data_IF_849543007533
#
_entry.id   IF_849543007533
#
_cell.length_a   1.000
_cell.length_b   1.000
_cell.length_c   1.000
_cell.angle_alpha   90.00
_cell.angle_beta   90.00
_cell.angle_gamma   90.00
#
_symmetry.space_group_name_H-M   'P 1'
#
loop_
_entity.id
_entity.type
_entity.pdbx_description
1 polymer ?
#
# COMPACT_ATOMS: atom_id res chain seq x y z
N UNK A 1 -30.00 -16.98 -29.07
CA UNK A 1 -29.32 -18.10 -28.34
C UNK A 1 -28.23 -18.47 -28.54
N UNK A 2 -27.48 -17.60 -28.00
CA UNK A 2 -25.59 -17.19 -28.47
C UNK A 2 -25.20 -16.13 -27.45
N UNK A 3 -24.99 -16.57 -25.97
CA UNK A 3 -24.33 -15.08 -25.12
C UNK A 3 -24.02 -16.20 -23.56
N UNK A 4 -23.70 -17.60 -23.46
CA UNK A 4 -23.36 -18.46 -22.43
C UNK A 4 -21.90 -18.82 -22.50
N UNK A 5 -21.48 -18.53 -23.69
CA UNK A 5 -20.33 -19.78 -23.67
C UNK A 5 -18.58 -18.70 -23.76
N UNK A 6 -18.57 -17.65 -23.24
CA UNK A 6 -17.49 -16.61 -22.95
C UNK A 6 -17.43 -16.19 -21.45
N UNK A 7 -18.29 -17.05 -20.74
CA UNK A 7 -18.15 -16.91 -18.78
C UNK A 7 -17.20 -17.94 -17.96
N UNK A 8 -17.41 -18.92 -18.97
CA UNK A 8 -16.94 -20.93 -18.19
C UNK A 8 -15.58 -21.18 -18.51
N UNK A 9 -14.81 -21.15 -19.31
CA UNK A 9 -13.43 -21.38 -19.62
C UNK A 9 -12.33 -20.64 -19.33
N UNK A 10 -12.94 -18.94 -18.69
CA UNK A 10 -11.71 -17.91 -18.36
C UNK A 10 -11.45 -17.96 -16.84
N UNK A 11 -12.06 -18.96 -16.25
CA UNK A 11 -11.22 -19.24 -14.58
C UNK A 11 -10.53 -19.90 -14.60
N UNK A 12 -10.59 -21.37 -15.27
CA UNK A 12 -10.51 -22.58 -14.99
C UNK A 12 -8.93 -22.25 -15.55
N UNK A 13 -8.11 -21.19 -15.97
CA UNK A 13 -6.53 -21.40 -16.52
C UNK A 13 -5.76 -20.31 -14.96
N UNK A 14 -6.54 -19.76 -14.35
CA UNK A 14 -5.76 -19.18 -13.31
C UNK A 14 -5.28 -20.02 -12.32
N UNK A 15 -6.13 -21.35 -12.09
CA UNK A 15 -5.93 -22.27 -10.73
C UNK A 15 -4.98 -23.22 -10.43
N UNK A 16 -3.86 -22.88 -11.64
CA UNK A 16 -2.49 -23.76 -11.32
C UNK A 16 -1.28 -22.70 -11.36
N UNK A 17 -0.86 -22.13 -9.85
CA UNK A 17 -0.36 -22.17 -9.55
C UNK A 17 -0.21 -22.54 -7.99
N UNK A 18 0.25 -24.07 -7.96
CA UNK A 18 1.01 -24.49 -6.51
C UNK A 18 1.13 -23.89 -5.44
N UNK A 19 0.73 -23.63 -4.25
CA UNK A 19 0.28 -22.38 -3.33
C UNK A 19 2.03 -22.78 -2.27
N UNK A 20 3.00 -22.94 -3.28
CA UNK A 20 3.99 -23.62 -2.52
C UNK A 20 5.49 -23.46 -2.70
N UNK A 21 5.60 -22.02 -3.52
CA UNK A 21 7.06 -21.27 -3.75
C UNK A 21 7.26 -19.83 -3.41
N UNK A 22 7.46 -19.38 -1.71
CA UNK A 22 8.51 -18.22 -1.64
C UNK A 22 9.90 -19.10 -1.88
N UNK A 23 10.32 -18.78 -3.19
CA UNK A 23 11.68 -19.08 -2.83
C UNK A 23 12.52 -18.77 -1.73
N UNK A 24 13.17 -19.64 -0.22
CA UNK A 24 13.54 -19.18 0.48
C UNK A 24 14.76 -18.32 -0.10
N UNK A 25 14.57 -17.22 0.41
CA UNK A 25 15.45 -15.93 0.22
C UNK A 25 15.15 -14.80 -0.34
N UNK A 26 13.86 -14.96 -1.21
CA UNK A 26 13.65 -13.29 -2.08
C UNK A 26 13.16 -12.95 -1.84
N UNK A 27 13.54 -11.64 -0.38
CA UNK A 27 12.95 -10.81 0.47
C UNK A 27 12.48 -8.97 -0.13
N UNK A 28 13.75 -9.31 -1.09
CA UNK A 28 13.23 -7.91 -2.09
C UNK A 28 13.58 -8.08 -3.82
N UNK A 29 13.28 -7.05 -4.35
CA UNK A 29 13.45 -7.08 -5.92
C UNK A 29 13.08 -5.96 -6.40
N UNK A 30 14.28 -6.26 -7.50
CA UNK A 30 14.28 -5.18 -8.58
C UNK A 30 14.31 -5.44 -9.97
N UNK A 31 13.57 -4.73 -10.96
CA UNK A 31 13.36 -5.60 -12.38
C UNK A 31 13.33 -6.58 -12.56
N UNK A 32 12.22 -7.52 -12.00
CA UNK A 32 12.11 -8.88 -12.18
C UNK A 32 12.76 -9.64 -11.48
N UNK A 33 13.67 -9.27 -10.61
CA UNK A 33 15.17 -10.09 -9.95
C UNK A 33 14.98 -10.47 -8.59
N UNK A 34 15.73 -10.80 -8.00
CA UNK A 34 15.93 -10.91 -6.66
C UNK A 34 16.93 -9.70 -6.34
N UNK A 35 16.80 -8.84 -5.35
CA UNK A 35 17.69 -7.74 -5.14
C UNK A 35 18.04 -7.59 -3.98
N UNK A 36 19.20 -7.17 -2.90
CA UNK A 36 19.26 -6.79 -1.68
C UNK A 36 18.43 -5.56 -1.63
N UNK A 37 17.66 -5.38 -0.44
CA UNK A 37 16.61 -4.95 0.50
C UNK A 37 17.48 -3.30 0.41
N UNK A 38 16.77 -2.32 0.57
CA UNK A 38 17.25 -0.97 1.08
C UNK A 38 17.62 -0.87 2.36
N UNK A 39 18.92 -0.78 2.50
CA UNK A 39 19.79 -0.43 3.66
C UNK A 39 19.54 1.01 4.08
N UNK A 40 18.33 0.85 4.80
CA UNK A 40 18.30 2.09 5.59
C UNK A 40 19.07 2.85 6.47
N UNK A 41 20.56 2.69 6.66
CA UNK A 41 21.26 3.32 6.99
C UNK A 41 22.26 4.02 6.16
N UNK A 42 22.36 4.09 4.97
CA UNK A 42 23.05 4.90 3.81
C UNK A 42 22.00 5.91 3.14
N UNK A 43 20.94 6.37 3.77
CA UNK A 43 19.95 7.50 3.36
C UNK A 43 20.64 8.25 4.81
N UNK A 44 20.26 9.99 4.31
CA UNK A 44 20.40 10.95 4.91
C UNK A 44 20.09 10.89 6.50
N UNK A 45 20.66 10.93 7.22
CA UNK A 45 19.37 10.94 8.39
C UNK A 45 19.37 11.99 8.64
N UNK A 46 18.04 12.71 8.96
CA UNK A 46 16.99 13.67 9.74
C UNK A 46 16.63 14.67 8.48
N UNK A 47 16.85 14.02 7.06
CA UNK A 47 15.96 14.24 6.14
C UNK A 47 14.72 14.67 6.13
N UNK A 48 13.67 13.70 6.35
CA UNK A 48 12.63 13.86 6.65
C UNK A 48 12.39 15.13 8.36
N UNK A 49 12.01 16.42 7.72
CA UNK A 49 11.47 16.98 8.80
C UNK A 49 9.84 16.87 9.53
N UNK A 50 8.99 17.42 8.01
CA UNK A 50 7.80 17.19 8.07
C UNK A 50 7.50 15.40 7.80
N UNK A 51 6.54 14.93 8.80
CA UNK A 51 6.41 13.18 8.22
C UNK A 51 4.63 13.11 8.45
N UNK A 52 4.59 12.39 7.73
CA UNK A 52 2.88 11.65 7.88
C UNK A 52 2.96 10.72 7.65
N UNK A 53 1.77 10.07 8.68
CA UNK A 53 1.44 8.46 7.89
C UNK A 53 -0.14 8.63 7.94
N UNK A 54 -0.42 8.12 6.53
CA UNK A 54 -1.73 8.10 5.99
C UNK A 54 -2.63 7.11 5.64
N UNK A 55 -3.59 7.12 5.92
CA UNK A 55 -4.45 6.00 5.82
C UNK A 55 -5.42 6.76 4.88
N UNK A 56 -6.38 5.68 4.09
CA UNK A 56 -7.48 6.17 2.81
C UNK A 56 -8.86 4.99 3.29
N UNK A 57 -9.56 5.70 3.03
CA UNK A 57 -10.69 4.79 3.15
C UNK A 57 -12.35 5.26 2.14
N UNK A 58 -12.15 4.33 1.65
CA UNK A 58 -13.16 4.73 -0.09
C UNK A 58 -14.50 5.00 0.64
N UNK A 59 -15.17 4.47 2.06
CA UNK A 59 -16.17 4.56 2.33
C UNK A 59 -17.33 3.98 1.29
N UNK A 60 -17.07 2.99 0.85
CA UNK A 60 -18.65 2.04 0.15
C UNK A 60 -18.82 0.79 0.78
N UNK A 61 -18.28 -0.03 1.71
CA UNK A 61 -18.48 -0.76 2.44
C UNK A 61 -19.43 -0.49 3.85
N UNK A 62 -20.17 -0.79 4.23
CA UNK A 62 -20.87 -0.86 5.88
C UNK A 62 -19.42 -1.62 6.74
N UNK A 63 -19.57 -0.98 7.64
CA UNK A 63 -18.13 -1.04 8.91
C UNK A 63 -18.73 -1.03 9.72
N UNK A 64 -20.56 -0.77 10.28
CA UNK A 64 -20.81 -0.10 11.23
C UNK A 64 -20.34 -1.02 12.59
N UNK A 65 -20.32 -2.70 12.71
CA UNK A 65 -20.04 -3.49 13.37
C UNK A 65 -18.54 -3.49 13.89
N UNK A 66 -17.72 -3.18 13.01
CA UNK A 66 -16.22 -2.92 12.74
C UNK A 66 -15.59 -1.92 12.69
N UNK A 67 -16.41 -1.03 13.01
CA UNK A 67 -16.29 0.47 13.04
C UNK A 67 -15.62 1.21 14.24
N UNK A 68 -16.22 0.73 15.30
CA UNK A 68 -15.40 1.03 16.37
C UNK A 68 -14.26 0.28 17.10
N UNK A 69 -13.74 -0.65 16.39
CA UNK A 69 -12.51 -1.47 16.59
C UNK A 69 -12.16 -0.79 15.72
N UNK A 70 -12.08 -0.20 14.26
CA UNK A 70 -11.47 0.66 13.49
C UNK A 70 -10.67 1.51 13.74
N UNK A 71 -11.94 2.89 14.57
CA UNK A 71 -11.54 4.10 15.00
C UNK A 71 -10.34 4.11 15.93
N UNK A 72 -10.70 2.75 16.95
CA UNK A 72 -9.64 2.97 18.08
C UNK A 72 -8.68 2.78 17.63
N UNK A 73 -8.60 1.37 16.69
CA UNK A 73 -6.87 1.09 16.40
C UNK A 73 -6.23 2.13 15.46
N UNK A 74 -7.11 3.46 14.49
CA UNK A 74 -6.74 4.27 14.18
C UNK A 74 -6.71 5.27 14.80
N UNK A 75 -6.99 5.87 16.49
CA UNK A 75 -6.31 6.27 17.35
C UNK A 75 -5.35 6.04 17.85
N UNK A 76 -4.98 4.46 18.11
CA UNK A 76 -3.75 4.34 18.84
C UNK A 76 -2.83 4.74 18.09
N UNK A 77 -3.04 4.29 17.04
CA UNK A 77 -2.00 4.73 15.80
C UNK A 77 -1.42 5.94 15.55
N UNK A 78 -2.40 7.06 15.44
CA UNK A 78 -2.04 8.43 15.74
C UNK A 78 -1.55 8.81 16.80
N UNK A 79 -1.69 8.63 18.52
CA UNK A 79 -0.73 8.39 19.59
C UNK A 79 0.31 8.36 19.29
N UNK A 80 0.36 7.30 18.66
CA UNK A 80 1.85 6.22 18.78
C UNK A 80 2.75 7.36 17.71
N UNK A 81 2.11 7.57 16.45
CA UNK A 81 2.98 8.83 15.35
C UNK A 81 3.10 9.89 15.99
N UNK A 82 2.31 10.60 16.81
CA UNK A 82 2.06 11.99 17.94
C UNK A 82 3.57 11.60 18.31
N UNK A 83 3.88 10.74 19.36
CA UNK A 83 5.08 10.65 20.06
C UNK A 83 6.41 10.20 19.77
N UNK A 84 6.23 9.92 18.21
CA UNK A 84 7.04 9.76 17.27
C UNK A 84 7.58 11.08 16.55
N UNK A 85 6.98 12.62 16.66
CA UNK A 85 6.65 13.66 15.62
C UNK A 85 6.71 13.23 14.45
N UNK A 86 5.32 12.59 14.19
CA UNK A 86 4.66 12.26 12.85
C UNK A 86 2.94 12.34 13.09
N UNK A 87 2.48 13.28 12.15
CA UNK A 87 1.56 13.52 11.72
C UNK A 87 0.44 11.89 11.73
N UNK A 88 -0.80 12.14 11.91
CA UNK A 88 -1.55 11.15 10.96
C UNK A 88 -2.54 11.56 10.00
N UNK A 89 -2.77 11.34 9.40
CA UNK A 89 -4.03 11.70 8.17
C UNK A 89 -4.83 10.69 7.91
N UNK A 90 -6.27 10.99 7.67
CA UNK A 90 -7.20 10.54 7.22
C UNK A 90 -8.09 10.87 6.12
N UNK A 91 -7.72 10.02 5.24
CA UNK A 91 -8.36 10.29 4.04
C UNK A 91 -9.79 9.93 3.34
N UNK A 92 -10.53 10.53 3.31
CA UNK A 92 -12.31 10.20 3.34
C UNK A 92 -12.23 10.90 2.01
N UNK A 93 -13.53 10.32 1.32
CA UNK A 93 -14.17 10.64 -0.17
C UNK A 93 -15.29 11.94 0.79
N UNK A 94 -15.18 13.22 -0.29
CA UNK A 94 -16.21 14.46 0.05
C UNK A 94 -17.24 13.54 0.61
N UNK A 95 -18.13 14.15 1.70
CA UNK A 95 -19.51 13.57 2.07
C UNK A 95 -20.64 12.83 1.16
N UNK A 96 -20.80 13.88 -0.08
CA UNK A 96 -21.84 13.47 -1.27
C UNK A 96 -21.01 12.36 -2.16
N UNK A 97 -19.71 12.04 -1.93
CA UNK A 97 -19.74 11.03 -2.65
C UNK A 97 -19.23 9.43 -1.63
N UNK A 98 -19.98 9.44 -0.38
CA UNK A 98 -19.59 8.35 0.12
C UNK A 98 -20.90 7.28 -0.01
N UNK A 99 -20.92 6.25 -0.76
CA UNK A 99 -21.95 5.40 -0.60
C UNK A 99 -22.31 5.23 0.69
N UNK A 100 -21.77 4.78 1.55
CA UNK A 100 -21.81 4.69 2.88
C UNK A 100 -21.21 5.17 4.17
N UNK A 101 -22.10 6.84 4.77
CA UNK A 101 -21.47 7.73 5.13
C UNK A 101 -20.37 7.45 6.39
N UNK A 102 -19.66 7.89 6.58
CA UNK A 102 -18.88 7.53 7.86
C UNK A 102 -19.16 8.79 8.83
N UNK A 103 -19.58 8.26 9.64
CA UNK A 103 -20.16 8.87 11.29
C UNK A 103 -19.59 9.49 11.39
N UNK A 104 -20.32 10.86 11.63
CA UNK A 104 -19.95 12.05 12.15
C UNK A 104 -19.20 12.14 13.49
N UNK A 105 -19.61 11.22 14.35
CA UNK A 105 -19.79 10.90 15.79
C UNK A 105 -17.36 10.19 15.37
N UNK A 106 -17.47 9.27 14.70
CA UNK A 106 -16.18 8.68 14.41
C UNK A 106 -15.52 9.88 14.05
N UNK A 107 -15.58 10.71 13.17
CA UNK A 107 -15.02 11.61 12.46
C UNK A 107 -14.34 12.70 13.53
N UNK A 108 -15.33 13.11 14.55
CA UNK A 108 -15.02 14.10 15.63
C UNK A 108 -13.89 13.46 16.77
N UNK A 109 -14.37 12.02 16.56
CA UNK A 109 -13.32 11.55 17.89
C UNK A 109 -11.69 11.20 17.17
N UNK A 110 -11.87 11.04 16.00
CA UNK A 110 -10.77 10.66 15.09
C UNK A 110 -9.92 11.93 15.72
N UNK A 111 -10.25 13.25 15.51
CA UNK A 111 -9.78 14.92 15.49
C UNK A 111 -9.62 14.85 16.63
N UNK A 112 -10.34 14.76 17.70
CA UNK A 112 -10.01 14.67 19.21
C UNK A 112 -9.03 14.21 19.93
N UNK A 113 -8.35 12.97 18.60
CA UNK A 113 -7.22 12.12 19.01
C UNK A 113 -6.02 12.43 17.97
N UNK A 114 -6.11 13.48 17.42
CA UNK A 114 -5.24 14.66 16.87
C UNK A 114 -4.87 13.93 15.42
N UNK A 115 -5.79 13.22 14.74
CA UNK A 115 -6.18 12.63 13.34
C UNK A 115 -6.21 13.99 12.72
N UNK A 116 -5.63 13.98 11.40
CA UNK A 116 -6.00 15.53 10.73
C UNK A 116 -6.95 14.30 9.62
N UNK A 117 -8.09 15.43 9.13
CA UNK A 117 -9.19 13.96 8.59
C UNK A 117 -9.47 15.47 7.08
N UNK A 118 -8.90 14.59 6.32
CA UNK A 118 -8.85 15.40 4.91
C UNK A 118 -9.59 14.68 3.66
N UNK A 119 -10.24 15.01 2.78
CA UNK A 119 -11.00 15.05 1.72
C UNK A 119 -10.83 14.84 0.37
N UNK A 120 -11.02 14.09 0.06
CA UNK A 120 -10.88 13.73 -1.35
C UNK A 120 -11.98 13.96 -2.99
N UNK A 121 -12.05 14.45 -4.02
CA UNK A 121 -13.13 15.00 -4.60
C UNK A 121 -13.18 14.01 -5.38
N UNK A 122 -12.82 12.62 -5.09
CA UNK A 122 -13.24 11.40 -6.04
C UNK A 122 -13.05 10.07 -5.26
N UNK A 123 -13.75 9.27 -5.51
CA UNK A 123 -13.77 7.77 -4.57
C UNK A 123 -12.76 7.03 -5.52
N UNK A 124 -13.17 6.84 -6.90
CA UNK A 124 -12.35 6.32 -8.19
C UNK A 124 -11.37 7.75 -8.78
N UNK A 125 -10.17 7.38 -9.15
CA UNK A 125 -9.78 8.46 -10.46
C UNK A 125 -10.51 8.90 -10.99
N UNK A 126 -10.34 10.22 -11.73
CA UNK A 126 -11.06 10.42 -13.21
C UNK A 126 -10.30 9.64 -14.48
N UNK A 127 -10.85 9.29 -14.89
CA UNK A 127 -10.42 8.83 -16.44
C UNK A 127 -9.43 7.67 -15.88
N UNK A 128 -10.59 6.08 -15.23
CA UNK A 128 -9.66 5.07 -14.66
C UNK A 128 -9.55 4.39 -16.07
N UNK A 129 -8.40 3.71 -16.18
CA UNK A 129 -7.15 2.90 -17.41
C UNK A 129 -8.26 2.07 -17.88
N UNK A 130 -8.28 1.37 -18.74
CA UNK A 130 -8.76 0.46 -19.58
C UNK A 130 -8.97 -0.90 -19.12
N UNK A 131 -9.95 -1.61 -18.24
CA UNK A 131 -9.32 -2.92 -17.70
C UNK A 131 -8.87 -3.44 -16.12
N UNK A 132 -9.08 -2.35 -15.55
CA UNK A 132 -8.76 -2.02 -14.40
C UNK A 132 -10.51 -2.72 -13.98
N UNK A 133 -10.19 -3.38 -12.98
CA UNK A 133 -11.58 -4.01 -12.20
C UNK A 133 -12.04 -3.25 -11.60
N UNK A 134 -13.19 -3.18 -12.00
CA UNK A 134 -14.37 -2.23 -10.92
C UNK A 134 -14.78 -3.37 -10.09
N UNK A 135 -14.95 -3.08 -8.53
CA UNK A 135 -14.86 -4.20 -7.22
C UNK A 135 -15.42 -5.48 -7.67
N UNK A 136 -14.40 -6.50 -7.01
CA UNK A 136 -15.27 -7.64 -7.21
C UNK A 136 -15.19 -8.06 -5.27
N UNK A 137 -16.03 -8.36 -4.80
CA UNK A 137 -16.46 -9.06 -3.79
C UNK A 137 -15.94 -8.39 -2.41
N UNK A 138 -16.34 -6.99 -2.33
CA UNK A 138 -15.88 -6.14 -0.81
C UNK A 138 -14.91 -5.48 -0.79
N UNK A 139 -14.03 -5.37 -1.16
CA UNK A 139 -12.39 -4.48 -1.06
C UNK A 139 -11.83 -5.11 -2.20
N UNK A 140 -10.96 -3.92 -2.71
CA UNK A 140 -9.89 -3.39 -3.49
C UNK A 140 -9.75 -3.87 -4.90
N UNK A 141 -9.97 -2.11 -5.56
CA UNK A 141 -10.43 -2.46 -7.24
C UNK A 141 -10.44 -1.00 -7.30
N UNK A 142 -10.81 -0.38 -8.56
CA UNK A 142 -10.69 0.83 -9.20
C UNK A 142 -10.66 1.70 -7.69
N UNK A 143 -11.54 1.68 -6.50
CA UNK A 143 -11.38 2.62 -5.30
C UNK A 143 -10.32 2.85 -4.52
N UNK A 144 -8.98 1.56 -4.92
CA UNK A 144 -7.91 1.59 -4.39
C UNK A 144 -7.02 2.76 -4.30
N UNK A 145 -7.52 3.18 -5.51
CA UNK A 145 -6.04 4.20 -6.35
C UNK A 145 -6.79 5.56 -5.63
N UNK A 146 -7.45 6.12 -4.69
CA UNK A 146 -7.29 6.75 -3.56
C UNK A 146 -6.45 6.56 -2.99
N UNK A 147 -5.44 6.02 -3.18
CA UNK A 147 -4.13 5.93 -2.03
C UNK A 147 -2.86 7.00 -2.95
N UNK A 148 -3.90 7.52 -3.96
CA UNK A 148 -3.23 8.70 -5.14
C UNK A 148 -3.21 10.15 -4.72
N UNK A 149 -4.56 10.17 -3.94
CA UNK A 149 -4.71 11.45 -3.46
C UNK A 149 -3.32 12.18 -2.03
N UNK A 150 -3.00 11.26 -1.20
CA UNK A 150 -1.96 11.86 -0.09
C UNK A 150 -0.09 11.95 -1.17
N UNK A 151 -0.31 11.06 -2.20
CA UNK A 151 1.20 11.82 -2.89
C UNK A 151 1.04 13.19 -3.51
N UNK A 152 0.01 13.75 -2.95
CA UNK A 152 0.25 15.03 -3.53
C UNK A 152 0.04 16.06 -2.64
N UNK A 153 0.60 15.37 -1.28
CA UNK A 153 0.81 16.66 0.09
C UNK A 153 2.53 17.06 -0.20
N UNK A 154 2.84 17.85 -0.69
CA UNK A 154 3.99 18.46 -0.67
C UNK A 154 3.96 18.95 0.03
N UNK A 155 3.42 19.76 1.54
CA UNK A 155 3.29 20.17 2.57
C UNK A 155 4.23 19.23 3.25
N UNK A 156 4.55 17.67 3.22
CA UNK A 156 5.19 17.28 3.71
C UNK A 156 6.89 16.65 2.90
N UNK A 157 7.68 16.25 4.15
CA UNK A 157 8.98 16.11 3.33
C UNK A 157 9.06 14.36 3.07
N UNK A 158 8.17 13.34 3.75
CA UNK A 158 7.79 12.08 3.62
C UNK A 158 6.86 11.96 3.78
N UNK A 159 6.06 10.96 3.36
CA UNK A 159 4.45 10.67 3.92
C UNK A 159 4.80 8.85 3.65
N UNK A 160 4.15 8.30 4.89
CA UNK A 160 3.55 6.13 4.70
C UNK A 160 2.59 6.16 4.46
N UNK A 161 2.44 6.07 3.19
CA UNK A 161 0.47 5.58 2.53
C UNK A 161 0.56 4.14 3.16
N UNK A 162 -0.52 3.69 4.42
CA UNK A 162 -0.19 2.19 5.04
C UNK A 162 -2.09 2.06 4.35
N UNK A 163 -2.35 1.08 4.25
CA UNK A 163 -3.79 -0.28 4.49
C UNK A 163 -4.42 0.42 5.93
N UNK A 164 -5.77 0.38 5.92
CA UNK A 164 -6.46 0.28 6.96
C UNK A 164 -6.51 -0.49 8.44
N UNK A 165 -5.79 -1.81 7.89
CA UNK A 165 -5.33 -2.57 8.95
C UNK A 165 -4.29 -2.89 9.07
N UNK A 166 -3.25 -2.14 8.79
CA UNK A 166 -1.97 -1.81 8.52
C UNK A 166 -1.47 -1.84 10.08
N UNK A 167 -0.69 -2.82 11.28
CA UNK A 167 -0.60 -2.54 12.32
C UNK A 167 0.88 -2.22 12.60
N UNK A 168 1.17 -1.68 13.53
CA UNK A 168 1.95 -1.19 14.14
C UNK A 168 2.91 -1.60 15.14
N UNK A 169 4.10 -2.15 15.53
CA UNK A 169 4.51 -2.12 17.65
C UNK A 169 4.97 -1.27 17.57
N UNK A 170 6.27 -0.21 16.92
CA UNK A 170 7.13 0.58 17.56
C UNK A 170 7.05 1.41 16.59
N UNK A 171 6.33 2.87 16.44
CA UNK A 171 6.29 3.77 15.04
C UNK A 171 7.71 4.37 15.63
N UNK A 172 8.15 4.47 16.62
CA UNK A 172 9.69 5.10 16.65
C UNK A 172 11.07 4.84 16.10
N UNK A 173 10.79 3.62 15.84
CA UNK A 173 11.61 2.96 15.05
C UNK A 173 11.41 3.34 13.39
N UNK A 174 10.62 3.77 12.60
CA UNK A 174 9.74 4.12 11.45
C UNK A 174 11.10 5.13 10.91
N UNK A 175 12.04 6.12 11.82
CA UNK A 175 12.10 7.42 11.10
C UNK A 175 13.14 7.35 10.01
N UNK A 176 13.95 5.82 10.04
CA UNK A 176 15.03 5.39 8.47
C UNK A 176 14.03 5.63 7.55
N UNK A 177 12.45 4.96 7.40
CA UNK A 177 11.83 5.18 6.48
C UNK A 177 11.58 6.15 6.00
N UNK A 178 11.16 7.51 6.63
CA UNK A 178 11.11 8.48 6.31
C UNK A 178 12.61 9.32 5.40
N UNK A 179 13.32 9.37 6.31
CA UNK A 179 14.72 9.71 5.96
C UNK A 179 15.27 9.39 4.57
N UNK A 180 15.09 7.61 3.71
CA UNK A 180 15.31 7.63 3.01
C UNK A 180 14.03 8.09 1.64
N UNK A 181 12.62 8.19 2.32
CA UNK A 181 11.73 8.46 1.51
C UNK A 181 12.23 10.63 0.98
N UNK A 182 12.43 10.77 2.36
CA UNK A 182 12.68 12.57 2.10
C UNK A 182 13.85 12.28 1.27
N UNK A 183 14.62 11.45 0.49
CA UNK A 183 16.08 11.45 -0.07
C UNK A 183 15.63 10.96 -1.34
N UNK A 184 14.61 11.15 -1.24
CA UNK A 184 14.15 10.57 -3.35
C UNK A 184 13.62 8.93 -3.50
N UNK A 185 13.47 8.31 -2.36
CA UNK A 185 13.29 7.21 -2.55
C UNK A 185 12.22 6.67 -2.28
N UNK A 186 11.11 5.74 -3.12
CA UNK A 186 10.03 5.44 -3.37
C UNK A 186 9.94 3.87 -2.61
N UNK A 187 9.62 4.01 -1.30
CA UNK A 187 9.56 2.45 -0.91
C UNK A 187 8.75 1.80 -0.80
N UNK A 188 8.41 0.44 -1.25
CA UNK A 188 7.63 -0.32 -0.93
C UNK A 188 8.66 -1.71 -0.27
N UNK A 189 7.09 -2.81 -0.13
CA UNK A 189 7.61 -4.24 0.45
C UNK A 189 7.42 -5.06 -0.85
N UNK A 190 7.66 -5.96 -1.33
CA UNK A 190 7.06 -7.43 -1.68
C UNK A 190 5.89 -7.95 -0.96
N UNK A 191 5.22 -8.18 -2.05
CA UNK A 191 3.97 -9.46 -1.38
C UNK A 191 4.16 -10.56 -1.20
N UNK A 192 3.59 -11.22 -0.74
CA UNK A 192 3.75 -13.11 -0.84
C UNK A 192 3.74 -13.74 -2.64
N UNK A 193 3.02 -13.04 -3.11
CA UNK A 193 2.41 -13.31 -4.27
C UNK A 193 2.65 -12.26 -5.81
N UNK A 194 3.12 -11.10 -5.01
CA UNK A 194 3.13 -9.83 -5.98
C UNK A 194 4.35 -8.97 -5.75
N UNK A 195 4.94 -8.68 -6.75
CA UNK A 195 6.38 -7.64 -7.02
C UNK A 195 6.00 -6.47 -5.65
N UNK A 196 4.90 -5.94 -5.64
CA UNK A 196 4.55 -4.47 -4.57
C UNK A 196 3.40 -5.62 -3.87
N UNK A 197 3.67 -5.53 -2.59
CA UNK A 197 2.28 -5.12 -1.52
C UNK A 197 1.77 -3.48 -1.80
N UNK A 198 0.43 -3.38 -1.80
CA UNK A 198 0.14 -2.07 -1.25
C UNK A 198 -0.37 -1.62 -0.27
N UNK A 199 -0.37 -2.43 0.65
CA UNK A 199 -0.38 -1.85 2.10
C UNK A 199 0.45 -0.89 2.59
N UNK A 200 1.67 -0.88 1.98
CA UNK A 200 2.81 -0.07 3.15
C UNK A 200 3.50 0.38 1.82
N UNK A 201 3.29 2.19 1.19
CA UNK A 201 4.27 3.00 0.93
C UNK A 201 4.49 3.90 1.36
N UNK A 202 6.40 4.49 1.14
CA UNK A 202 6.87 5.22 1.32
C UNK A 202 7.43 6.12 0.89
N UNK A 203 6.89 7.49 0.37
CA UNK A 203 7.12 8.37 -0.86
C UNK A 203 7.57 10.08 -0.21
N UNK A 204 8.43 10.64 -1.29
CA UNK A 204 8.72 12.34 -1.25
C UNK A 204 7.31 11.92 -1.33
N UNK A 205 6.21 12.80 -1.17
CA UNK A 205 5.02 13.59 -1.78
C UNK A 205 4.96 14.60 -2.75
N UNK A 206 4.95 14.87 -3.97
CA UNK A 206 4.62 16.45 -4.72
C UNK A 206 3.75 16.22 -5.59
N UNK A 207 2.89 17.26 -6.12
CA UNK A 207 1.71 17.44 -6.74
C UNK A 207 1.90 16.86 -7.85
N UNK A 208 3.45 17.05 -8.58
CA UNK A 208 3.71 16.58 -9.77
C UNK A 208 4.16 14.73 -10.11
N UNK A 209 4.29 14.48 -8.59
CA UNK A 209 4.30 12.86 -8.46
C UNK A 209 2.49 12.35 -8.75
N UNK A 210 1.59 12.93 -7.44
CA UNK A 210 0.36 12.69 -8.10
C UNK A 210 0.02 12.71 -9.15
N UNK A 211 -0.03 14.21 -10.25
CA UNK A 211 -0.47 13.88 -11.21
C UNK A 211 0.31 13.05 -12.63
N UNK A 212 1.57 12.67 -12.24
CA UNK A 212 2.06 11.78 -13.04
C UNK A 212 1.40 10.19 -12.85
N UNK A 213 1.40 9.65 -11.42
CA UNK A 213 0.58 8.88 -11.53
C UNK A 213 -1.17 8.65 -11.80
N UNK A 214 -1.73 9.90 -12.11
CA UNK A 214 -2.95 10.15 -12.80
C UNK A 214 -2.96 10.30 -13.70
N UNK A 215 -2.11 10.35 -14.68
CA UNK A 215 -1.44 10.88 -16.03
C UNK A 215 -1.50 9.30 -16.40
N UNK A 216 -0.22 8.18 -15.38
CA UNK A 216 -0.31 6.97 -16.36
C UNK A 216 -1.52 6.31 -15.86
N UNK A 217 -2.12 5.95 -15.18
CA UNK A 217 -3.10 5.24 -14.93
C UNK A 217 -4.60 6.01 -15.24
N UNK A 218 -4.59 6.71 -16.16
CA UNK A 218 -6.11 7.67 -17.49
C UNK A 218 -5.08 7.09 -18.74
N UNK A 219 -3.84 6.56 -18.93
CA UNK A 219 -3.70 6.19 -20.29
C UNK A 219 -3.18 4.85 -20.85
N UNK A 220 -2.77 4.19 -19.24
CA UNK A 220 -2.85 2.59 -19.29
C UNK A 220 -3.76 1.82 -19.89
N UNK A 221 -3.21 0.55 -20.25
CA UNK A 221 -4.23 -0.44 -20.46
C UNK A 221 -3.68 -1.62 -19.42
N UNK A 222 -4.72 -2.49 -19.24
CA UNK A 222 -4.50 -3.76 -17.74
C UNK A 222 -4.90 -4.79 -18.65
N UNK A 223 -4.50 -6.15 -19.03
CA UNK A 223 -5.49 -7.13 -19.41
C UNK A 223 -4.68 -8.47 -18.84
N UNK A 224 -4.75 -9.55 -18.92
CA UNK A 224 -4.19 -10.88 -18.72
C UNK A 224 -2.75 -10.67 -18.73
N UNK A 225 -1.95 -9.69 -19.79
CA UNK A 225 -0.47 -9.73 -19.73
C UNK A 225 0.03 -8.89 -19.02
N UNK A 226 -0.91 -8.12 -18.89
CA UNK A 226 -0.21 -7.06 -17.10
C UNK A 226 -0.68 -5.29 -17.66
N UNK A 227 0.41 -4.43 -17.13
CA UNK A 227 0.08 -3.16 -17.32
C UNK A 227 0.90 -2.34 -18.49
N UNK A 228 0.35 -2.46 -19.71
CA UNK A 228 0.82 -1.81 -20.76
C UNK A 228 1.37 -3.07 -22.16
N UNK A 229 0.91 -4.10 -21.42
CA UNK A 229 1.81 -5.54 -22.01
C UNK A 229 3.37 -5.83 -21.41
N UNK A 230 3.54 -4.86 -20.36
CA UNK A 230 4.58 -5.14 -19.65
C UNK A 230 3.86 -6.63 -18.95
N UNK A 231 4.35 -7.92 -18.64
CA UNK A 231 4.50 -8.97 -17.94
C UNK A 231 4.42 -8.42 -16.34
N UNK A 232 3.19 -9.32 -15.21
CA UNK A 232 3.41 -8.96 -14.46
C UNK A 232 4.43 -8.68 -13.15
N UNK A 233 5.75 -9.59 -14.15
CA UNK A 233 6.68 -9.55 -13.09
C UNK A 233 7.00 -11.31 -12.73
N UNK A 234 8.11 -11.62 -11.80
CA UNK A 234 8.18 -13.24 -10.94
C UNK A 234 7.10 -13.58 -10.30
N UNK A 235 6.63 -12.53 -9.64
CA UNK A 235 5.29 -13.40 -9.02
C UNK A 235 4.13 -12.47 -9.10
N UNK A 236 3.09 -12.91 -9.84
CA UNK A 236 1.62 -12.53 -9.86
C UNK A 236 1.17 -12.86 -9.22
N UNK A 237 0.20 -12.17 -8.98
CA UNK A 237 -1.11 -12.66 -7.86
C UNK A 237 -2.53 -11.93 -8.99
N UNK A 238 -3.76 -12.18 -8.32
CA UNK A 238 -5.59 -12.16 -9.44
C UNK A 238 -5.50 -10.73 -8.76
N UNK A 239 -4.58 -9.56 -8.21
CA UNK A 239 -4.86 -8.96 -7.18
C UNK A 239 -3.71 -7.42 -8.09
N UNK A 240 -2.65 -7.77 -9.00
CA UNK A 240 -1.91 -6.94 -9.98
C UNK A 240 -2.96 -6.24 -10.50
N UNK A 241 -3.88 -6.25 -11.32
CA UNK A 241 -4.74 -5.53 -11.91
C UNK A 241 -5.17 -4.12 -11.34
N UNK A 242 -4.85 -4.28 -9.72
CA UNK A 242 -5.50 -3.09 -9.23
C UNK A 242 -3.83 -2.32 -8.82
N UNK A 243 -3.54 -1.01 -7.60
CA UNK A 243 -2.96 -0.55 -7.25
C UNK A 243 -1.51 -1.15 -7.07
N UNK A 244 -1.68 -2.55 -6.01
CA UNK A 244 -0.09 -3.07 -6.09
C UNK A 244 1.06 -3.51 -7.82
N UNK A 245 0.46 -3.76 -8.59
CA UNK A 245 0.79 -4.26 -9.78
C UNK A 245 0.64 -2.92 -10.27
N UNK A 246 0.19 -1.94 -10.17
CA UNK A 246 0.43 -0.50 -10.80
C UNK A 246 1.12 0.15 -10.62
N UNK A 247 1.85 0.00 -9.10
CA UNK A 247 2.31 0.70 -8.19
C UNK A 247 4.12 -0.01 -9.08
N UNK A 248 3.78 -1.37 -8.82
CA UNK A 248 5.13 -2.07 -9.74
C UNK A 248 5.50 -1.94 -10.95
N UNK A 249 4.30 -1.51 -12.16
CA UNK A 249 4.81 -1.28 -13.29
C UNK A 249 4.95 0.09 -13.36
N UNK A 250 4.48 1.23 -12.73
CA UNK A 250 5.09 2.50 -12.68
C UNK A 250 6.43 2.85 -12.15
N UNK A 251 6.76 2.14 -10.93
CA UNK A 251 7.93 2.68 -10.42
C UNK A 251 9.01 1.59 -10.50
N UNK A 252 8.84 0.36 -10.78
CA UNK A 252 10.07 -0.55 -11.23
C UNK A 252 10.09 -0.31 -13.10
N UNK A 253 8.90 -1.24 -13.39
CA UNK A 253 9.03 -1.47 -14.45
C UNK A 253 9.15 -0.43 -15.88
N UNK A 254 8.57 0.87 -15.29
CA UNK A 254 8.72 1.73 -16.24
C UNK A 254 9.24 3.00 -16.03
N UNK A 255 10.33 2.90 -14.49
CA UNK A 255 11.39 3.55 -14.40
C UNK A 255 12.43 4.01 -15.44
N UNK A 256 12.83 3.35 -15.75
CA UNK A 256 14.08 3.75 -16.97
C UNK A 256 13.34 4.44 -18.16
N UNK A 257 12.23 4.56 -18.53
CA UNK A 257 11.58 5.13 -19.66
C UNK A 257 11.10 6.68 -18.78
N UNK A 258 11.01 6.64 -17.85
CA UNK A 258 10.78 7.87 -16.84
C UNK A 258 11.52 9.06 -17.49
N UNK A 259 11.05 10.46 -17.88
CA UNK A 259 11.96 11.37 -18.51
C UNK A 259 12.50 12.15 -17.14
N UNK A 260 11.95 12.16 -15.80
CA UNK A 260 11.96 12.33 -14.25
C UNK A 260 12.32 11.30 -13.34
N UNK A 261 13.84 10.88 -13.14
CA UNK A 261 13.83 9.74 -12.28
C UNK A 261 14.09 10.13 -11.01
N UNK A 262 13.65 11.13 -10.54
CA UNK A 262 13.45 11.70 -9.17
C UNK A 262 13.03 10.51 -8.25
N UNK A 263 11.88 9.72 -8.35
CA UNK A 263 11.20 8.51 -7.51
C UNK A 263 11.91 7.06 -7.75
N UNK A 264 13.12 7.30 -6.79
CA UNK A 264 13.75 6.03 -6.89
C UNK A 264 13.79 4.84 -6.20
N UNK A 265 12.75 3.63 -7.33
CA UNK A 265 11.88 3.22 -6.45
C UNK A 265 13.09 2.22 -5.75
N UNK A 266 12.93 1.24 -4.54
CA UNK A 266 13.66 0.66 -3.59
C UNK A 266 12.85 0.04 -2.71
N UNK A 267 12.98 -1.45 -2.47
CA UNK A 267 12.25 -2.37 -1.44
C UNK A 267 13.05 -2.54 -0.63
N UNK A 268 12.23 -1.97 0.98
CA UNK A 268 12.42 -2.68 1.93
C UNK A 268 11.93 -3.99 2.67
N UNK A 269 12.84 -4.58 3.76
CA UNK A 269 12.52 -6.29 3.83
C UNK A 269 11.23 -6.01 4.94
N UNK A 270 10.25 -6.84 4.12
CA UNK A 270 8.98 -7.39 4.33
C UNK A 270 8.67 -7.89 5.68
N UNK A 271 9.71 -8.97 5.84
CA UNK A 271 10.04 -9.66 7.34
C UNK A 271 10.41 -8.38 8.20
N UNK A 272 10.15 -7.52 8.09
CA UNK A 272 10.88 -6.26 8.85
C UNK A 272 9.70 -5.22 9.02
N UNK A 273 9.26 -4.99 7.75
CA UNK A 273 8.25 -3.76 7.80
C UNK A 273 6.86 -3.82 7.57
N UNK A 274 6.77 -5.04 6.70
CA UNK A 274 5.06 -5.06 6.58
C UNK A 274 5.15 -6.91 6.09
N UNK A 275 5.14 -7.22 7.29
CA UNK A 275 4.74 -8.84 7.39
C UNK A 275 3.35 -9.34 7.05
N UNK A 276 3.28 -10.28 6.21
CA UNK A 276 1.91 -10.47 5.18
C UNK A 276 1.95 -12.65 6.11
N UNK A 277 0.71 -12.39 6.54
CA UNK A 277 0.73 -14.39 6.49
C UNK A 277 1.12 -14.81 5.63
N UNK A 278 1.30 -15.34 4.50
CA UNK A 278 1.80 -15.65 3.75
C UNK A 278 3.31 -15.72 3.31
N UNK A 279 3.78 -14.39 4.59
CA UNK A 279 5.25 -14.70 4.56
C UNK A 279 5.90 -15.00 5.89
N UNK A 280 4.76 -15.21 6.95
CA UNK A 280 5.61 -15.95 8.26
C UNK A 280 6.53 -17.00 7.98
N UNK A 281 6.25 -17.87 7.11
CA UNK A 281 7.52 -18.95 6.91
C UNK A 281 8.96 -18.37 7.07
N UNK A 282 8.86 -17.65 6.33
CA UNK A 282 10.03 -16.95 5.68
C UNK A 282 10.63 -16.00 6.70
N UNK A 283 9.60 -15.42 7.46
CA UNK A 283 10.00 -14.00 8.44
C UNK A 283 9.93 -14.51 9.86
N UNK A 284 10.01 -15.55 10.00
CA UNK A 284 10.34 -16.51 11.33
C UNK A 284 11.44 -16.09 12.08
N UNK A 285 12.37 -15.48 11.68
CA UNK A 285 13.82 -15.42 12.75
C UNK A 285 13.62 -13.94 12.77
N UNK A 286 12.93 -13.13 12.01
CA UNK A 286 12.46 -11.92 12.23
C UNK A 286 11.32 -11.67 13.80
N UNK A 287 10.32 -12.58 13.28
CA UNK A 287 9.45 -12.37 14.38
C UNK A 287 9.53 -13.02 15.63
N UNK A 288 10.45 -14.06 15.48
CA UNK A 288 10.71 -14.73 17.07
C UNK A 288 11.69 -14.02 17.78
N UNK A 289 12.43 -13.19 16.78
CA UNK A 289 13.25 -12.01 17.37
C UNK A 289 12.88 -10.78 17.64
N UNK A 290 11.69 -10.15 17.91
CA UNK A 290 11.35 -8.79 17.85
C UNK A 290 11.38 -7.87 17.24
N UNK A 291 12.29 -8.65 15.54
CA UNK A 291 12.68 -7.56 14.96
C UNK A 291 11.91 -7.05 13.96
N UNK A 292 10.84 -8.04 13.81
CA UNK A 292 9.23 -7.18 12.93
C UNK A 292 9.10 -5.99 13.80
N UNK A 293 8.53 -5.27 12.86
CA UNK A 293 7.58 -3.76 13.23
C UNK A 293 6.65 -2.98 13.15
N UNK A 294 6.12 -3.81 11.21
CA UNK A 294 4.53 -3.66 10.86
C UNK A 294 4.34 -4.85 10.38
N UNK A 295 3.03 -5.54 10.33
CA UNK A 295 2.35 -6.04 9.80
C UNK A 295 0.84 -5.55 8.67
N UNK A 296 0.55 -5.93 7.49
CA UNK A 296 -0.77 -5.78 7.07
C UNK A 296 -1.62 -6.27 7.23
N UNK A 297 -2.28 -6.63 8.52
CA UNK A 297 -3.55 -6.95 9.39
C UNK A 297 -3.25 -6.00 10.73
N UNK A 298 -4.58 -6.09 11.25
CA UNK A 298 -3.97 -5.62 12.89
C UNK A 298 -4.44 -6.86 13.63
N UNK A 299 -3.45 -6.41 14.52
CA UNK A 299 -3.08 -7.87 15.64
C UNK A 299 -2.22 -8.90 15.00
N UNK A 300 -1.95 -8.42 13.95
CA UNK A 300 -0.62 -9.20 12.64
C UNK A 300 0.71 -9.61 13.60
N UNK A 301 1.08 -8.80 13.45
CA UNK A 301 2.22 -9.42 14.41
C UNK A 301 2.18 -9.87 15.65
N UNK A 302 1.35 -9.64 16.63
CA UNK A 302 1.13 -10.47 18.08
C UNK A 302 -0.02 -11.94 17.75
N UNK A 303 -0.11 -12.05 16.33
CA UNK A 303 -0.62 -13.18 16.29
C UNK A 303 -0.13 -14.26 15.63
N UNK A 304 0.75 -13.39 14.53
CA UNK A 304 1.84 -14.35 14.13
C UNK A 304 2.72 -15.12 14.71
N UNK A 305 3.75 -14.19 16.30
CA UNK A 305 4.57 -14.22 16.84
C UNK A 305 4.01 -15.63 17.98
N UNK A 306 2.57 -15.53 18.39
CA UNK A 306 1.84 -16.47 19.24
C UNK A 306 2.25 -17.59 18.99
N UNK A 307 1.81 -18.19 17.00
CA UNK A 307 1.95 -19.75 16.61
C UNK A 307 3.34 -19.78 16.60
N UNK A 308 4.14 -19.26 16.62
CA UNK A 308 5.41 -19.80 15.47
C UNK A 308 7.08 -19.93 17.21
N UNK A 309 6.70 -19.14 17.87
CA UNK A 309 8.28 -18.85 18.51
C UNK A 309 8.25 -19.59 19.94
#
# INVERSE_FOLDING_TARGET
MWRLLWAATSLAAADRMDPGWVEPGWRCAAHDRAAPCLDLSTCRRGAARRKAIVSVFDAHGDTSATLQGFVKHRERLAKRARAAGVDAIFVLPRRDLQNVPFPEANVNGMKKAGIDIRYSDWVVPPNLSKGVPVESGGCCGAREFLKFVPMGYDEYDAIMVVDNDYDLDDFGKFGPLFDCAADGHVITTRAPMSMVNGALLVVPPSRSLRDALLEALSTATVDYTGWNKTPWGPLHHKWDPRVQGFFYWFFYQQYDALADRRWRPAQVDPCVWNVQQHLVPMCRAELCGNRSLGSGHVDGLRKYRKGLC
#
